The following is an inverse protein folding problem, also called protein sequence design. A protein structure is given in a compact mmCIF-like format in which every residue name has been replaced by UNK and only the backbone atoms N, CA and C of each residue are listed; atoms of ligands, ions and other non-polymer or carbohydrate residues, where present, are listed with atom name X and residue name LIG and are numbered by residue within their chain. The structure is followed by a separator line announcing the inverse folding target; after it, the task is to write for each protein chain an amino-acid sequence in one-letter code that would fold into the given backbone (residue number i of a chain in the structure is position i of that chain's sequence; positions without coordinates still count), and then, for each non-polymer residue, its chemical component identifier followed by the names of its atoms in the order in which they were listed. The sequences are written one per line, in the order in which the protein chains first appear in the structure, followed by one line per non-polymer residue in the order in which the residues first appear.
data_IF_619283910409
#
_entry.id   IF_619283910409
#
_cell.length_a   1.000
_cell.length_b   1.000
_cell.length_c   1.000
_cell.angle_alpha   90.00
_cell.angle_beta   90.00
_cell.angle_gamma   90.00
#
_symmetry.space_group_name_H-M   'P 1'
#
loop_
_entity.id
_entity.type
_entity.pdbx_description
1 polymer ?
#
# COMPACT_ATOMS: atom_id res chain seq x y z
N UNK A 1 -55.65 7.82 -1.68
CA UNK A 1 -55.16 9.20 -1.43
C UNK A 1 -54.30 9.08 -1.20
N UNK A 2 -52.85 9.47 -1.63
CA UNK A 2 -51.46 9.60 -1.50
C UNK A 2 -51.77 10.84 -0.56
N UNK A 3 -50.93 10.70 0.64
CA UNK A 3 -50.98 12.00 1.53
C UNK A 3 -49.47 12.59 0.89
N UNK A 4 -49.74 13.71 0.87
CA UNK A 4 -48.77 14.40 0.40
C UNK A 4 -47.69 15.49 1.16
N UNK A 5 -46.53 14.42 1.41
CA UNK A 5 -45.39 14.19 2.23
C UNK A 5 -44.69 16.15 1.73
N UNK A 6 -44.63 16.47 1.13
CA UNK A 6 -43.96 17.53 0.58
C UNK A 6 -44.33 18.75 0.92
N UNK A 7 -45.63 18.85 1.68
CA UNK A 7 -45.98 20.51 2.31
C UNK A 7 -45.30 20.25 4.08
N UNK A 8 -45.46 19.19 4.38
CA UNK A 8 -44.17 18.96 6.15
C UNK A 8 -43.18 19.24 6.07
N UNK A 9 -42.57 18.85 4.92
CA UNK A 9 -40.92 19.22 4.70
C UNK A 9 -40.93 20.37 4.46
N UNK A 10 -41.60 21.55 3.72
CA UNK A 10 -41.51 22.67 3.58
C UNK A 10 -41.36 23.98 4.92
N UNK A 11 -42.65 23.06 5.72
CA UNK A 11 -42.80 23.61 7.01
C UNK A 11 -41.52 23.68 8.12
N UNK A 12 -41.34 22.50 8.39
CA UNK A 12 -40.00 22.47 8.92
C UNK A 12 -38.61 23.13 8.36
N UNK A 13 -37.88 23.41 7.52
CA UNK A 13 -36.88 23.83 6.44
C UNK A 13 -37.09 25.23 6.64
N UNK A 14 -38.61 26.05 6.75
CA UNK A 14 -38.81 27.03 6.95
C UNK A 14 -38.67 27.71 8.32
N UNK A 15 -38.98 26.87 9.65
CA UNK A 15 -39.09 27.27 10.69
C UNK A 15 -37.55 26.73 11.10
N UNK A 16 -36.45 26.15 10.82
CA UNK A 16 -34.91 26.03 10.75
C UNK A 16 -34.79 26.96 10.71
N UNK A 17 -34.87 27.67 8.99
CA UNK A 17 -34.34 28.78 8.43
C UNK A 17 -34.49 29.84 9.41
N UNK A 18 -35.58 30.38 9.76
CA UNK A 18 -36.05 31.70 10.94
C UNK A 18 -35.38 31.71 12.05
N UNK A 19 -34.96 30.09 12.49
CA UNK A 19 -34.54 29.95 13.85
C UNK A 19 -32.79 30.28 13.41
N UNK A 20 -32.12 30.21 12.53
CA UNK A 20 -30.99 30.39 12.43
C UNK A 20 -30.51 31.42 11.70
N UNK A 21 -31.01 32.45 10.82
CA UNK A 21 -31.16 33.25 9.99
C UNK A 21 -30.66 34.37 10.85
N UNK A 22 -29.15 35.29 10.76
CA UNK A 22 -28.27 35.95 11.12
C UNK A 22 -27.97 35.81 12.69
N UNK A 23 -27.40 34.22 12.73
CA UNK A 23 -26.75 33.92 14.16
C UNK A 23 -25.42 33.36 12.77
N UNK A 24 -24.40 33.19 13.84
CA UNK A 24 -23.30 32.52 13.40
C UNK A 24 -23.52 31.25 14.09
N UNK A 25 -23.44 30.41 13.45
CA UNK A 25 -23.82 29.05 13.67
C UNK A 25 -22.54 27.26 13.13
N UNK A 26 -22.58 26.63 14.51
CA UNK A 26 -21.93 25.33 14.09
C UNK A 26 -22.50 24.49 13.65
N UNK A 27 -22.91 23.71 12.56
CA UNK A 27 -23.58 22.80 12.19
C UNK A 27 -22.98 21.77 11.96
N UNK A 28 -23.35 20.54 12.94
CA UNK A 28 -22.67 19.14 12.51
C UNK A 28 -23.42 18.14 12.11
N UNK A 29 -23.23 17.61 10.59
CA UNK A 29 -24.25 16.41 10.10
C UNK A 29 -23.57 15.38 10.61
N UNK A 30 -24.12 14.75 11.13
CA UNK A 30 -23.48 13.07 11.56
C UNK A 30 -24.15 11.92 10.71
N UNK A 31 -23.07 11.67 10.20
CA UNK A 31 -23.06 9.85 9.41
C UNK A 31 -24.10 10.09 8.12
N UNK A 32 -23.46 11.50 7.45
CA UNK A 32 -24.01 11.39 6.00
C UNK A 32 -24.08 10.16 5.23
N UNK A 33 -24.93 9.61 4.45
CA UNK A 33 -24.79 8.30 4.07
C UNK A 33 -24.66 8.55 2.39
N UNK A 34 -24.97 9.51 1.73
CA UNK A 34 -24.79 9.42 0.13
C UNK A 34 -24.33 11.05 -0.02
N UNK A 35 -23.85 11.43 -1.57
CA UNK A 35 -24.28 11.94 -2.27
C UNK A 35 -25.66 13.20 -2.19
N UNK A 36 -26.64 12.26 -2.61
CA UNK A 36 -27.98 13.34 -2.55
C UNK A 36 -28.89 13.67 -1.52
N UNK A 37 -28.31 13.10 -0.49
CA UNK A 37 -28.21 13.15 0.86
C UNK A 37 -27.82 14.78 1.28
N UNK A 38 -26.51 14.66 0.91
CA UNK A 38 -25.53 15.67 0.96
C UNK A 38 -26.07 16.77 0.60
N UNK A 39 -26.67 17.15 -0.74
CA UNK A 39 -26.79 18.11 -1.54
C UNK A 39 -28.01 18.19 -1.52
N UNK A 40 -29.33 17.96 -0.73
CA UNK A 40 -30.42 18.46 -0.07
C UNK A 40 -30.39 19.10 0.97
N UNK A 41 -29.22 18.47 2.06
CA UNK A 41 -28.41 19.53 2.79
C UNK A 41 -28.11 20.07 2.86
N UNK A 42 -27.36 20.34 2.03
CA UNK A 42 -26.60 21.83 1.47
C UNK A 42 -27.59 22.97 1.10
N UNK A 43 -28.19 22.55 0.27
CA UNK A 43 -29.18 23.52 -0.20
C UNK A 43 -29.86 24.41 0.91
N UNK A 44 -30.31 23.32 1.95
CA UNK A 44 -31.54 23.89 2.71
C UNK A 44 -30.40 24.76 3.85
N UNK A 45 -28.66 24.28 4.24
CA UNK A 45 -28.39 25.39 4.68
C UNK A 45 -27.82 26.60 4.08
N UNK A 46 -27.81 26.20 2.68
CA UNK A 46 -27.13 27.76 1.63
C UNK A 46 -28.60 28.47 1.69
N UNK A 47 -29.54 28.25 2.00
CA UNK A 47 -30.45 29.33 1.64
C UNK A 47 -30.94 29.42 3.19
N UNK A 48 -30.84 29.47 4.61
CA UNK A 48 -30.60 29.62 6.02
C UNK A 48 -30.64 30.97 6.34
N UNK A 49 -29.65 31.94 5.89
CA UNK A 49 -29.14 33.15 6.00
C UNK A 49 -28.64 33.15 7.46
N UNK A 50 -27.43 32.14 7.33
CA UNK A 50 -26.48 31.70 8.36
C UNK A 50 -25.39 33.59 8.03
N UNK A 51 -24.86 33.67 9.25
CA UNK A 51 -23.76 34.80 8.92
C UNK A 51 -22.77 34.27 8.38
N UNK A 52 -21.96 35.09 7.46
CA UNK A 52 -20.75 34.91 7.30
C UNK A 52 -19.33 34.40 8.40
N UNK A 53 -19.06 33.63 8.49
CA UNK A 53 -17.84 32.45 9.04
C UNK A 53 -18.85 31.57 9.71
N UNK A 54 -20.27 31.28 9.79
CA UNK A 54 -20.44 30.05 10.06
C UNK A 54 -19.97 28.83 9.21
N UNK A 55 -19.73 27.69 10.29
CA UNK A 55 -19.24 26.43 9.84
C UNK A 55 -20.05 25.35 9.74
N UNK A 56 -19.79 24.29 8.68
CA UNK A 56 -20.29 23.12 8.93
C UNK A 56 -19.27 22.09 9.14
N UNK A 57 -19.52 20.84 10.10
CA UNK A 57 -18.71 19.72 9.92
C UNK A 57 -19.44 18.73 9.88
N UNK A 58 -18.96 17.71 9.15
CA UNK A 58 -19.46 16.31 7.72
C UNK A 58 -18.91 15.62 8.68
N UNK A 59 -19.64 14.41 8.96
CA UNK A 59 -19.25 12.52 9.49
C UNK A 59 -19.67 12.46 8.37
N UNK A 60 -18.49 11.49 7.87
CA UNK A 60 -19.33 10.47 7.15
C UNK A 60 -18.64 8.99 7.17
N UNK A 61 -18.89 7.52 6.67
CA UNK A 61 -17.72 6.46 6.37
C UNK A 61 -17.27 6.47 5.05
N UNK A 62 -17.93 7.25 4.16
CA UNK A 62 -18.19 7.34 2.66
C UNK A 62 -17.24 8.09 2.34
N UNK A 63 -15.91 7.71 1.58
CA UNK A 63 -14.73 8.75 1.01
C UNK A 63 -14.98 9.52 -0.14
N UNK A 64 -15.69 9.07 -0.84
CA UNK A 64 -16.97 9.77 -2.18
C UNK A 64 -17.57 11.02 -1.85
N UNK A 65 -18.26 10.77 -0.59
CA UNK A 65 -18.94 12.15 0.20
C UNK A 65 -18.49 13.09 0.93
N UNK A 66 -17.60 12.56 1.55
CA UNK A 66 -16.20 13.51 1.90
C UNK A 66 -15.55 14.43 1.04
N UNK A 67 -15.43 13.78 -0.13
CA UNK A 67 -14.48 14.45 -1.31
C UNK A 67 -15.76 15.22 -2.17
N UNK A 68 -16.68 14.75 -2.02
CA UNK A 68 -17.69 15.75 -2.80
C UNK A 68 -18.52 17.11 -2.11
N UNK A 69 -18.43 16.72 -0.68
CA UNK A 69 -18.73 18.10 0.56
C UNK A 69 -17.81 18.97 0.66
N UNK A 70 -16.58 18.52 0.03
CA UNK A 70 -15.30 19.71 0.37
C UNK A 70 -14.72 20.31 -0.90
N UNK A 71 -15.22 21.41 -0.57
CA UNK A 71 -15.26 22.21 -1.69
C UNK A 71 -13.94 22.97 -1.97
N UNK A 72 -12.63 22.57 -0.91
CA UNK A 72 -11.72 23.18 -0.29
C UNK A 72 -10.37 22.41 -1.17
N UNK A 73 -9.32 23.11 -1.40
CA UNK A 73 -7.77 22.49 -1.73
C UNK A 73 -7.57 21.30 -1.00
N UNK A 74 -7.98 21.51 0.77
CA UNK A 74 -7.82 20.51 1.80
C UNK A 74 -8.26 19.25 2.10
N UNK A 75 -7.58 18.42 1.92
CA UNK A 75 -8.35 17.25 1.57
C UNK A 75 -9.05 16.89 3.27
N UNK A 76 -9.72 16.15 3.18
CA UNK A 76 -10.72 15.59 4.37
C UNK A 76 -10.38 14.93 5.10
N UNK A 77 -10.24 15.59 6.64
CA UNK A 77 -9.94 14.35 7.79
C UNK A 77 -10.33 12.79 7.93
N UNK A 78 -9.02 12.42 7.75
CA UNK A 78 -9.26 11.25 7.89
C UNK A 78 -9.57 10.65 8.95
N UNK A 79 -9.93 9.74 9.70
CA UNK A 79 -10.15 9.23 11.19
C UNK A 79 -9.32 8.10 10.89
N UNK A 80 -7.85 7.36 11.63
CA UNK A 80 -7.22 6.36 11.68
C UNK A 80 -7.71 5.70 12.55
N UNK A 81 -7.06 4.18 12.93
CA UNK A 81 -7.35 3.27 13.74
C UNK A 81 -6.37 4.04 14.99
N UNK A 82 -6.69 3.81 16.53
CA UNK A 82 -5.67 3.54 17.47
C UNK A 82 -4.28 2.75 17.20
N UNK A 83 -3.18 3.88 17.88
CA UNK A 83 -2.13 3.50 17.61
C UNK A 83 -1.78 2.42 18.97
N UNK A 84 -1.12 1.55 19.08
CA UNK A 84 -0.98 0.57 20.90
C UNK A 84 -0.79 1.47 21.90
N UNK A 85 -0.51 2.79 21.85
CA UNK A 85 0.05 3.29 23.39
C UNK A 85 -1.46 4.26 23.29
N UNK A 86 -2.41 4.86 21.90
CA UNK A 86 -3.40 5.70 22.05
C UNK A 86 -4.57 4.31 22.70
N UNK A 87 -4.30 3.46 22.41
CA UNK A 87 -5.32 2.21 22.35
C UNK A 87 -5.29 1.43 23.95
N UNK A 88 -4.12 1.85 24.72
CA UNK A 88 -3.60 1.81 25.81
C UNK A 88 -4.40 2.83 27.06
N UNK A 89 -3.97 3.78 26.07
CA UNK A 89 -4.55 4.82 26.82
C UNK A 89 -5.95 5.31 27.08
N UNK A 90 -6.70 5.04 25.71
CA UNK A 90 -8.27 4.54 26.03
C UNK A 90 -8.78 3.67 27.19
N UNK A 91 -8.06 2.42 26.91
CA UNK A 91 -8.47 1.40 27.62
C UNK A 91 -8.59 1.70 29.16
N UNK A 92 -7.02 2.30 29.88
CA UNK A 92 -7.15 2.70 30.93
C UNK A 92 -8.18 3.79 31.61
N UNK A 93 -7.93 5.08 30.52
CA UNK A 93 -9.78 6.04 31.02
C UNK A 93 -10.95 4.73 30.96
N UNK A 94 -11.55 4.09 30.25
CA UNK A 94 -12.46 3.17 30.49
C UNK A 94 -12.57 2.70 31.78
N UNK A 95 -11.20 2.22 31.76
CA UNK A 95 -11.72 1.19 33.03
C UNK A 95 -11.05 2.15 34.40
N UNK A 96 -11.22 3.06 34.73
CA UNK A 96 -10.68 4.54 35.71
C UNK A 96 -9.53 4.13 36.31
N UNK A 97 -8.35 3.38 35.72
CA UNK A 97 -7.10 2.92 35.55
C UNK A 97 -6.11 3.80 35.45
N UNK A 98 -6.45 5.45 35.02
CA UNK A 98 -5.53 6.46 34.47
C UNK A 98 -4.52 6.34 35.09
N UNK A 99 -4.33 6.63 36.52
CA UNK A 99 -3.09 6.77 37.24
C UNK A 99 -2.53 5.73 38.41
N UNK A 100 -3.35 4.47 38.26
CA UNK A 100 -3.00 3.42 38.77
C UNK A 100 -1.91 2.79 38.25
N UNK A 101 -1.04 2.55 38.98
CA UNK A 101 0.34 1.29 38.58
C UNK A 101 -0.64 -0.02 38.66
N UNK A 102 -0.39 -0.86 37.70
CA UNK A 102 -0.91 -2.15 37.67
C UNK A 102 0.54 -3.07 37.99
N UNK A 103 -0.04 -4.22 38.38
CA UNK A 103 1.32 -5.20 38.49
C UNK A 103 1.45 -5.61 36.93
N UNK A 104 2.90 -6.04 36.89
CA UNK A 104 3.42 -6.37 35.62
C UNK A 104 2.86 -7.34 34.84
N UNK A 105 2.38 -8.56 36.03
CA UNK A 105 1.41 -9.71 34.86
C UNK A 105 0.15 -9.40 34.46
N UNK A 106 -0.44 -8.78 35.00
CA UNK A 106 -1.89 -8.37 35.04
C UNK A 106 -1.52 -6.78 34.00
N UNK A 107 -0.62 -6.36 33.72
CA UNK A 107 -0.39 -5.40 33.05
C UNK A 107 -0.42 -5.89 31.33
N UNK A 108 0.59 -6.90 31.75
CA UNK A 108 1.10 -7.45 30.13
C UNK A 108 -0.25 -8.26 29.32
N UNK A 109 -0.94 -9.05 30.51
CA UNK A 109 -2.38 -9.82 29.68
C UNK A 109 -3.38 -8.51 29.66
N UNK A 110 -3.33 -7.26 29.87
CA UNK A 110 -4.66 -6.44 29.47
C UNK A 110 -3.91 -5.88 28.55
N UNK A 111 -2.99 -5.63 28.27
CA UNK A 111 -2.05 -4.59 26.79
C UNK A 111 -2.55 -6.32 25.69
N UNK A 112 -2.07 -7.34 25.91
CA UNK A 112 -2.54 -8.59 25.30
C UNK A 112 -4.26 -8.13 25.13
N UNK A 113 -5.05 -8.17 25.46
CA UNK A 113 -6.25 -7.95 25.45
C UNK A 113 -6.58 -6.70 24.26
N UNK A 114 -5.66 -5.53 25.15
CA UNK A 114 -6.23 -4.53 24.07
C UNK A 114 -5.34 -4.31 22.87
N UNK A 115 -4.64 -5.24 22.39
CA UNK A 115 -3.85 -5.54 21.00
C UNK A 115 -4.54 -6.57 20.05
N UNK A 116 -5.87 -7.08 20.96
CA UNK A 116 -6.45 -7.94 20.29
C UNK A 116 -7.84 -7.00 20.03
N UNK A 117 -7.78 -5.92 20.21
CA UNK A 117 -9.16 -4.99 19.61
C UNK A 117 -8.52 -4.27 18.17
N UNK A 118 -7.29 -4.36 17.58
CA UNK A 118 -6.64 -3.95 17.17
C UNK A 118 -6.87 -2.14 16.58
N UNK A 119 -7.03 -1.73 17.92
CA UNK A 119 -7.30 -0.39 17.25
C UNK A 119 -8.47 0.58 17.31
N UNK A 120 -9.09 -0.23 17.20
CA UNK A 120 -10.94 -0.02 17.00
C UNK A 120 -11.37 0.53 18.15
N UNK A 121 -11.33 1.93 18.08
CA UNK A 121 -11.64 2.52 20.10
C UNK A 121 -13.63 2.10 20.24
N UNK A 122 -14.08 1.51 19.59
CA UNK A 122 -15.78 1.23 19.94
C UNK A 122 -15.31 -0.66 20.54
N UNK A 123 -14.55 -1.29 19.90
CA UNK A 123 -13.91 -2.22 20.45
C UNK A 123 -13.37 -2.59 21.90
N UNK A 124 -12.08 -1.62 22.13
CA UNK A 124 -11.59 -1.23 23.31
C UNK A 124 -12.53 -0.49 23.96
N UNK A 125 -13.54 0.16 24.05
CA UNK A 125 -14.30 0.65 24.95
C UNK A 125 -15.29 -0.12 25.53
N UNK A 126 -16.03 -1.25 24.67
CA UNK A 126 -16.61 -2.44 24.97
C UNK A 126 -15.66 -3.14 25.87
N UNK A 127 -14.74 -3.54 25.68
CA UNK A 127 -13.86 -4.49 26.34
C UNK A 127 -13.59 -3.49 27.93
N UNK A 128 -13.06 -2.29 27.61
CA UNK A 128 -12.86 -1.59 28.67
C UNK A 128 -14.06 -1.45 29.88
N UNK A 129 -15.00 -1.29 29.41
CA UNK A 129 -16.73 -1.96 30.19
C UNK A 129 -16.83 -3.09 30.75
N UNK A 130 -16.55 -4.06 30.34
CA UNK A 130 -16.85 -5.38 30.74
C UNK A 130 -15.59 -5.56 31.69
N UNK A 131 -14.12 -5.51 31.56
CA UNK A 131 -13.27 -5.42 32.68
C UNK A 131 -13.64 -4.33 33.88
N UNK A 132 -13.58 -2.88 33.96
CA UNK A 132 -14.65 -2.34 35.03
C UNK A 132 -15.60 -2.77 35.72
N UNK A 133 -16.14 -3.35 34.96
CA UNK A 133 -17.76 -4.36 35.64
C UNK A 133 -16.98 -5.37 36.49
N UNK A 134 -15.80 -6.53 35.95
CA UNK A 134 -15.86 -7.58 36.42
C UNK A 134 -14.19 -7.20 37.30
N UNK A 135 -14.11 -6.23 37.40
CA UNK A 135 -12.25 -5.47 38.15
C UNK A 135 -11.30 -6.37 37.11
N UNK A 136 -10.62 -5.37 37.25
CA UNK A 136 -8.91 -5.53 36.26
C UNK A 136 -8.19 -7.03 37.16
N UNK A 137 -8.52 -8.13 37.04
CA UNK A 137 -7.67 -9.22 37.65
C UNK A 137 -7.08 -9.96 36.32
N UNK A 138 -6.04 -10.65 36.80
CA UNK A 138 -5.89 -11.69 35.81
C UNK A 138 -6.83 -12.84 35.14
N UNK A 139 -7.79 -13.28 36.07
CA UNK A 139 -8.97 -14.33 36.23
C UNK A 139 -9.67 -13.49 34.94
N UNK A 140 -10.05 -12.16 35.22
CA UNK A 140 -11.12 -11.61 34.63
C UNK A 140 -10.28 -11.37 32.95
N UNK A 141 -9.28 -11.05 33.08
CA UNK A 141 -8.59 -10.88 31.53
C UNK A 141 -8.29 -12.14 30.84
N UNK A 142 -7.87 -12.98 31.40
CA UNK A 142 -7.33 -13.96 30.89
C UNK A 142 -9.22 -14.93 30.34
N UNK A 143 -10.49 -14.51 30.97
CA UNK A 143 -11.82 -14.92 30.47
C UNK A 143 -11.97 -14.56 29.04
N UNK A 144 -11.83 -12.97 29.50
CA UNK A 144 -12.38 -11.98 28.01
C UNK A 144 -11.19 -11.96 27.19
N UNK A 145 -9.73 -12.59 27.25
CA UNK A 145 -9.23 -13.35 26.09
C UNK A 145 -10.02 -14.35 25.18
N UNK A 146 -10.69 -15.26 26.15
CA UNK A 146 -10.64 -16.22 25.50
C UNK A 146 -12.59 -16.35 24.94
N UNK A 147 -13.25 -15.21 25.32
CA UNK A 147 -14.07 -14.61 24.70
C UNK A 147 -13.94 -14.03 23.70
N UNK A 148 -12.56 -12.78 23.47
CA UNK A 148 -12.51 -12.54 22.16
C UNK A 148 -11.68 -13.17 20.75
N UNK A 149 -11.11 -14.18 21.57
CA UNK A 149 -11.25 -15.52 20.83
C UNK A 149 -12.47 -16.07 20.09
N UNK A 150 -13.08 -16.45 20.93
CA UNK A 150 -14.37 -17.08 20.31
C UNK A 150 -15.30 -16.15 19.48
N UNK A 151 -14.81 -14.84 19.22
CA UNK A 151 -15.85 -14.37 18.26
C UNK A 151 -16.94 -13.37 18.08
N UNK A 152 -17.01 -12.63 19.52
CA UNK A 152 -17.76 -11.90 19.94
C UNK A 152 -17.43 -10.38 18.95
N UNK A 153 -15.86 -9.98 19.43
CA UNK A 153 -15.37 -8.92 18.92
C UNK A 153 -15.38 -9.13 17.15
N UNK A 154 -14.84 -10.22 16.77
CA UNK A 154 -15.29 -10.59 15.23
C UNK A 154 -16.28 -10.11 14.22
N UNK A 155 -17.54 -10.18 15.10
CA UNK A 155 -18.50 -9.11 14.63
C UNK A 155 -18.38 -7.62 14.38
N UNK A 156 -17.81 -6.99 14.99
CA UNK A 156 -17.37 -5.31 14.42
C UNK A 156 -16.78 -5.67 13.74
N UNK A 157 -15.61 -5.97 13.51
CA UNK A 157 -14.77 -6.32 12.77
C UNK A 157 -15.17 -6.76 11.44
N UNK A 158 -16.14 -7.76 11.29
CA UNK A 158 -16.50 -8.21 10.29
C UNK A 158 -17.79 -7.38 9.67
N UNK A 159 -17.61 -5.94 9.75
CA UNK A 159 -18.83 -5.36 9.64
C UNK A 159 -17.88 -3.96 8.60
N UNK A 160 -17.31 -3.79 9.50
CA UNK A 160 -16.09 -2.99 8.92
C UNK A 160 -15.26 -3.65 8.05
N UNK A 161 -14.97 -4.87 8.05
CA UNK A 161 -14.06 -5.57 6.86
C UNK A 161 -15.90 -5.98 5.39
N UNK A 162 -16.74 -6.02 5.54
CA UNK A 162 -17.91 -6.78 4.85
C UNK A 162 -17.73 -5.30 3.98
N UNK A 163 -17.57 -4.01 4.89
CA UNK A 163 -18.20 -2.51 4.07
C UNK A 163 -16.88 -2.22 3.06
N UNK A 164 -15.69 -2.27 4.22
CA UNK A 164 -14.45 -2.10 3.41
C UNK A 164 -13.87 -2.89 1.98
N UNK A 165 -14.22 -4.41 1.96
CA UNK A 165 -13.92 -4.92 1.13
C UNK A 165 -14.37 -4.72 0.00
N UNK A 166 -15.50 -4.21 -0.27
CA UNK A 166 -16.29 -3.78 -1.55
C UNK A 166 -15.61 -2.88 -2.15
N UNK A 167 -15.15 -2.19 -1.21
CA UNK A 167 -14.31 -1.03 -1.83
C UNK A 167 -12.73 -1.09 -2.72
N UNK A 168 -12.47 -2.61 -2.33
CA UNK A 168 -10.82 -2.90 -2.52
C UNK A 168 -10.94 -3.12 -4.14
N UNK A 169 -10.05 -2.94 -4.72
CA UNK A 169 -9.61 -3.70 -6.09
C UNK A 169 -8.62 -4.76 -6.02
N UNK A 170 -8.60 -5.40 -6.73
CA UNK A 170 -8.09 -7.09 -6.85
C UNK A 170 -6.69 -6.86 -6.52
N UNK A 171 -5.74 -5.59 -6.89
CA UNK A 171 -4.23 -5.80 -6.94
C UNK A 171 -4.11 -5.20 -4.91
N UNK A 172 -5.12 -4.15 -4.87
CA UNK A 172 -5.34 -4.02 -3.28
C UNK A 172 -5.67 -5.36 -1.95
N UNK A 173 -6.61 -6.01 -2.71
CA UNK A 173 -6.87 -7.24 -1.89
C UNK A 173 -5.90 -8.23 -1.85
N UNK A 174 -5.02 -8.69 -3.06
CA UNK A 174 -3.68 -9.21 -2.70
C UNK A 174 -2.94 -8.61 -2.24
N UNK A 175 -2.80 -7.34 -1.82
CA UNK A 175 -1.78 -6.71 -1.59
C UNK A 175 -2.02 -6.89 0.43
N UNK A 176 -3.01 -6.53 0.68
CA UNK A 176 -4.35 -6.93 2.16
C UNK A 176 -3.59 -8.29 2.64
N UNK A 177 -4.41 -9.72 1.54
CA UNK A 177 -4.24 -10.49 1.86
C UNK A 177 -2.21 -11.31 1.77
N UNK A 178 -1.76 -10.32 1.43
CA UNK A 178 -0.09 -10.77 1.66
C UNK A 178 0.35 -10.31 3.51
N UNK A 179 -0.46 -9.23 3.91
CA UNK A 179 0.08 -9.55 5.00
C UNK A 179 -0.15 -10.52 6.58
N UNK A 180 -1.35 -11.23 5.81
CA UNK A 180 -1.22 -12.49 6.49
C UNK A 180 -0.25 -13.55 6.51
N UNK A 181 0.37 -13.24 5.76
CA UNK A 181 1.96 -13.87 5.58
C UNK A 181 3.01 -13.82 6.79
N UNK A 182 2.93 -12.48 7.22
CA UNK A 182 3.98 -12.16 8.57
C UNK A 182 3.41 -12.60 10.19
N UNK A 183 4.00 -12.67 10.97
CA UNK A 183 3.64 -12.61 12.37
C UNK A 183 2.31 -11.99 12.98
N UNK A 184 1.11 -12.45 14.06
CA UNK A 184 0.45 -11.86 14.42
C UNK A 184 0.90 -10.55 15.21
N UNK A 185 0.63 -9.74 15.30
CA UNK A 185 1.48 -8.49 15.86
C UNK A 185 2.19 -8.22 15.82
N UNK A 186 2.88 -8.71 14.67
CA UNK A 186 4.05 -7.89 14.00
C UNK A 186 4.24 -6.46 12.99
N UNK A 187 5.00 -5.57 14.04
CA UNK A 187 5.32 -4.59 13.23
C UNK A 187 6.20 -4.26 11.72
N UNK A 188 5.15 -4.38 10.72
CA UNK A 188 6.61 -4.31 9.53
C UNK A 188 6.56 -3.36 9.20
N UNK A 189 7.92 -3.26 8.64
CA UNK A 189 8.72 -1.37 8.10
C UNK A 189 7.85 -1.67 6.80
N UNK A 190 7.27 -0.31 6.52
CA UNK A 190 6.65 -0.14 5.23
C UNK A 190 7.10 -0.70 4.18
N UNK A 191 8.92 0.44 4.24
CA UNK A 191 9.60 -0.34 3.17
C UNK A 191 9.91 -1.97 2.59
N UNK A 192 9.95 -2.64 4.05
CA UNK A 192 9.94 -3.94 3.59
C UNK A 192 8.36 -4.86 3.02
N UNK A 193 7.77 -4.43 3.20
CA UNK A 193 6.33 -4.75 2.45
C UNK A 193 6.13 -4.26 1.13
N UNK A 194 6.36 -3.07 1.22
CA UNK A 194 6.64 -2.63 -0.69
C UNK A 194 7.45 -3.03 -1.66
N UNK A 195 8.54 -3.44 -1.03
CA UNK A 195 9.90 -4.44 -1.86
C UNK A 195 9.55 -5.86 -1.38
N UNK A 196 8.84 -6.44 -0.97
CA UNK A 196 7.74 -7.90 -1.24
C UNK A 196 7.29 -7.66 -2.58
N UNK A 197 6.15 -6.83 -2.26
CA UNK A 197 5.15 -6.62 -3.03
C UNK A 197 5.76 -6.46 -4.94
N UNK A 198 6.60 -5.41 -4.78
CA UNK A 198 7.45 -5.55 -5.55
C UNK A 198 8.39 -6.79 -6.35
N UNK A 199 9.35 -7.19 -5.60
CA UNK A 199 10.11 -8.70 -6.06
C UNK A 199 9.09 -9.81 -6.42
N UNK A 200 7.74 -9.73 -5.70
CA UNK A 200 6.50 -10.82 -6.27
C UNK A 200 6.25 -10.33 -7.28
N UNK A 201 6.01 -9.16 -7.72
CA UNK A 201 5.13 -8.76 -8.96
C UNK A 201 3.56 -8.46 -8.51
N UNK A 202 3.20 -8.81 -6.98
CA UNK A 202 1.93 -8.24 -6.60
C UNK A 202 1.35 -7.15 -7.07
N UNK A 203 2.07 -6.38 -7.44
CA UNK A 203 2.21 -4.89 -7.67
C UNK A 203 2.79 -4.48 -9.20
N UNK A 204 2.10 -4.16 -9.79
CA UNK A 204 3.03 -3.75 -11.58
C UNK A 204 2.97 -2.53 -11.58
N UNK A 205 4.13 -2.13 -11.87
CA UNK A 205 3.75 -0.96 -12.81
C UNK A 205 3.29 -0.67 -14.28
N UNK A 206 2.72 0.92 -13.72
CA UNK A 206 1.37 0.99 -14.96
C UNK A 206 2.13 1.88 -15.49
N UNK A 207 1.67 3.01 -16.58
CA UNK A 207 1.90 4.17 -17.51
C UNK A 207 1.80 5.47 -17.10
N UNK A 208 2.06 5.47 -15.83
CA UNK A 208 2.41 6.80 -15.20
C UNK A 208 3.18 6.54 -13.91
N UNK A 209 2.88 5.10 -12.67
CA UNK A 209 3.59 4.67 -11.62
C UNK A 209 4.40 4.04 -11.01
N UNK A 210 5.89 3.64 -10.67
CA UNK A 210 6.48 2.29 -10.70
C UNK A 210 5.31 1.80 -9.31
N UNK A 211 6.27 0.39 -9.61
CA UNK A 211 5.93 -0.86 -8.54
C UNK A 211 5.82 -0.51 -7.51
N UNK A 212 7.05 0.53 -7.16
CA UNK A 212 7.02 0.62 -5.65
C UNK A 212 6.47 2.12 -5.22
N UNK A 213 5.59 2.81 -6.44
CA UNK A 213 4.91 3.96 -6.03
C UNK A 213 3.15 3.80 -5.50
N UNK A 214 3.25 2.56 -6.51
CA UNK A 214 1.80 2.05 -6.42
C UNK A 214 1.88 1.23 -5.38
N UNK A 215 2.68 0.74 -4.72
CA UNK A 215 2.93 -0.18 -3.25
C UNK A 215 2.54 0.76 -2.40
N UNK A 216 3.23 1.70 -2.51
CA UNK A 216 3.31 3.02 -1.11
C UNK A 216 2.29 3.78 -0.86
N UNK A 217 1.34 4.38 -2.22
CA UNK A 217 -0.52 4.07 -2.57
C UNK A 217 -1.27 3.44 -1.77
N UNK A 218 -0.42 1.69 -2.18
CA UNK A 218 -1.67 0.74 -1.46
C UNK A 218 -1.56 0.85 -0.07
N UNK A 219 -0.33 0.61 0.49
CA UNK A 219 -0.20 1.16 1.69
C UNK A 219 -1.03 1.91 2.55
N UNK A 220 -0.97 2.89 1.61
CA UNK A 220 -2.09 4.38 2.30
C UNK A 220 -3.19 4.54 2.14
N UNK A 221 -3.91 4.22 0.99
CA UNK A 221 -5.37 3.43 0.65
C UNK A 221 -5.61 2.65 2.00
N UNK A 222 -4.93 1.13 2.13
CA UNK A 222 -5.24 0.30 3.43
C UNK A 222 -5.28 0.80 4.33
N UNK A 223 -4.15 1.80 4.46
CA UNK A 223 -4.62 2.99 5.98
C UNK A 223 -5.69 3.58 5.99
N UNK A 224 -6.12 4.20 5.16
CA UNK A 224 -6.94 5.32 4.88
C UNK A 224 -8.33 4.67 4.77
N UNK A 225 -8.88 3.35 4.64
CA UNK A 225 -9.58 1.96 4.87
C UNK A 225 -9.43 1.76 6.29
N UNK A 226 -9.13 1.73 6.79
CA UNK A 226 -9.19 1.27 8.39
C UNK A 226 -8.36 -0.20 8.46
N UNK A 227 -7.84 -0.74 7.22
CA UNK A 227 -6.88 -2.28 7.13
C UNK A 227 -6.06 -2.11 7.50
N UNK A 228 -5.21 -1.34 7.95
CA UNK A 228 -3.67 -1.31 8.60
C UNK A 228 -3.71 -0.44 9.62
N UNK A 229 -2.85 -0.69 10.74
CA UNK A 229 -2.72 -0.02 11.85
C UNK A 229 -1.00 0.75 11.27
N UNK A 230 -0.86 1.51 11.25
CA UNK A 230 -0.14 2.49 10.96
C UNK A 230 0.66 3.46 11.71
N UNK A 231 2.01 3.80 11.49
CA UNK A 231 3.12 4.73 12.75
C UNK A 231 3.64 5.52 11.45
N UNK A 232 3.36 6.55 11.42
CA UNK A 232 4.02 7.82 10.92
C UNK A 232 5.10 8.97 12.39
N UNK A 233 5.92 8.61 12.39
CA UNK A 233 6.99 9.84 13.06
C UNK A 233 7.02 10.59 12.24
N UNK A 234 6.59 11.77 12.98
CA UNK A 234 6.71 13.29 12.56
C UNK A 234 6.61 13.49 10.97
N UNK A 235 6.91 12.75 10.23
CA UNK A 235 6.89 12.72 8.53
C UNK A 235 5.38 12.22 8.04
N UNK A 236 4.69 12.51 7.15
CA UNK A 236 3.59 11.84 6.35
C UNK A 236 3.73 10.71 5.72
N UNK A 237 4.86 10.63 5.96
CA UNK A 237 5.16 8.57 5.45
C UNK A 237 4.83 7.85 6.31
N UNK A 238 4.36 6.67 5.78
CA UNK A 238 4.07 5.57 6.96
C UNK A 238 5.49 4.79 7.26
N UNK A 239 6.31 4.50 8.34
CA UNK A 239 7.02 3.92 8.46
C UNK A 239 7.30 2.28 8.68
N UNK A 240 5.91 2.40 9.82
CA UNK A 240 5.68 0.94 10.38
C UNK A 240 4.01 0.28 9.91
N UNK A 241 4.03 -0.73 9.70
CA UNK A 241 2.29 -0.85 9.49
C UNK A 241 2.30 -2.18 9.89
N UNK A 242 0.62 -2.38 10.41
CA UNK A 242 0.44 -3.99 10.98
C UNK A 242 -0.84 -4.26 10.55
N UNK A 243 -1.17 -5.49 10.40
CA UNK A 243 -2.25 -5.56 10.13
C UNK A 243 -3.23 -5.76 11.60
N UNK A 244 -4.72 -5.09 11.67
CA UNK A 244 -5.05 -5.84 12.68
C UNK A 244 -5.14 -7.41 13.04
N UNK A 245 -5.13 -7.62 14.62
CA UNK A 245 -5.29 -9.37 14.72
C UNK A 245 -6.49 -9.57 14.25
N UNK A 246 -7.88 -9.51 14.86
CA UNK A 246 -9.38 -9.58 14.22
C UNK A 246 -9.31 -9.92 12.76
N UNK A 247 -8.71 -8.58 12.10
CA UNK A 247 -8.91 -8.90 10.71
C UNK A 247 -8.06 -10.03 9.92
N UNK A 248 -7.12 -9.99 10.32
CA UNK A 248 -6.37 -11.19 10.56
C UNK A 248 -7.24 -12.70 10.12
N UNK A 249 -7.91 -12.71 11.50
CA UNK A 249 -8.94 -14.04 11.65
C UNK A 249 -9.92 -14.16 10.78
N UNK A 250 -10.52 -13.05 10.63
CA UNK A 250 -11.64 -12.76 8.97
C UNK A 250 -10.77 -13.05 7.93
N UNK A 251 -9.78 -12.45 7.46
CA UNK A 251 -8.99 -12.56 6.01
C UNK A 251 -9.00 -14.14 5.87
N UNK A 252 -8.52 -14.95 7.25
CA UNK A 252 -8.37 -16.49 7.07
C UNK A 252 -9.50 -17.08 7.22
N UNK A 253 -10.80 -17.16 8.06
CA UNK A 253 -11.20 -17.11 7.85
C UNK A 253 -12.58 -17.17 6.46
N UNK A 254 -12.61 -15.82 6.02
CA UNK A 254 -13.05 -16.13 4.99
C UNK A 254 -12.63 -16.26 3.66
N UNK A 255 -10.95 -16.68 3.29
CA UNK A 255 -10.61 -17.41 2.73
C UNK A 255 -10.90 -18.86 2.34
N UNK A 256 -11.75 -19.59 3.08
CA UNK A 256 -12.17 -20.76 3.43
C UNK A 256 -13.13 -21.43 2.78
N UNK A 257 -13.86 -20.14 2.24
CA UNK A 257 -15.34 -19.91 1.38
C UNK A 257 -15.03 -19.60 -0.16
N UNK A 258 -13.75 -19.17 -0.93
CA UNK A 258 -13.60 -18.77 -2.07
C UNK A 258 -12.10 -18.92 -2.79
N UNK A 259 -11.20 -19.06 -2.54
CA UNK A 259 -10.09 -19.69 -3.24
C UNK A 259 -9.31 -19.78 -3.01
N UNK A 260 -8.67 -21.22 -2.55
CA UNK A 260 -7.25 -21.82 -1.85
C UNK A 260 -5.94 -21.90 -3.23
N UNK A 261 -6.19 -21.11 -3.96
CA UNK A 261 -5.41 -22.09 -5.32
C UNK A 261 -4.86 -20.53 -5.87
N UNK A 262 -4.37 -19.05 -5.28
CA UNK A 262 -3.24 -18.32 -5.93
C UNK A 262 -2.14 -17.81 -4.51
N UNK A 263 -2.49 -18.58 -3.38
CA UNK A 263 -1.45 -18.27 -2.48
C UNK A 263 -1.39 -19.58 -1.51
N UNK A 264 -1.49 -20.66 -2.45
CA UNK A 264 -0.61 -21.64 -1.72
C UNK A 264 1.15 -21.97 -2.36
N UNK A 265 1.55 -21.01 -1.63
CA UNK A 265 3.02 -20.95 -1.37
C UNK A 265 3.56 -21.82 -0.22
N UNK A 266 3.94 -22.94 -0.48
CA UNK A 266 3.95 -24.14 0.27
C UNK A 266 5.14 -23.63 1.35
N UNK A 267 4.88 -24.26 2.85
CA UNK A 267 6.27 -24.30 3.77
C UNK A 267 7.45 -23.87 3.13
N UNK A 268 8.05 -24.65 1.78
CA UNK A 268 9.23 -24.27 1.75
C UNK A 268 9.55 -22.92 1.11
N UNK A 269 8.57 -22.46 0.28
CA UNK A 269 9.07 -20.85 -0.18
C UNK A 269 9.04 -20.07 0.81
N UNK A 270 9.33 -20.18 2.11
CA UNK A 270 9.30 -19.73 3.64
C UNK A 270 10.69 -19.69 3.96
N UNK A 271 11.24 -20.87 3.02
CA UNK A 271 13.03 -21.03 3.52
C UNK A 271 13.26 -20.74 2.68
N UNK A 272 12.92 -20.26 1.29
CA UNK A 272 13.93 -20.38 0.25
C UNK A 272 14.29 -19.14 -0.22
N UNK A 273 14.26 -18.02 0.67
CA UNK A 273 14.81 -17.07 0.39
C UNK A 273 16.42 -17.14 1.34
N UNK A 274 16.75 -17.53 1.93
CA UNK A 274 17.70 -17.56 2.40
C UNK A 274 19.31 -18.30 1.68
N UNK A 275 18.75 -19.12 1.02
CA UNK A 275 19.17 -20.03 0.27
C UNK A 275 19.19 -19.89 -1.28
N UNK A 276 19.50 -19.25 -2.17
CA UNK A 276 19.66 -18.69 -3.67
C UNK A 276 20.13 -19.81 -4.16
N UNK A 277 21.09 -20.31 -3.40
CA UNK A 277 21.68 -21.71 -4.77
C UNK A 277 20.60 -22.77 -4.86
N UNK A 278 19.36 -23.34 -3.39
CA UNK A 278 18.44 -24.03 -3.77
C UNK A 278 17.27 -23.89 -4.89
N UNK A 279 17.16 -22.20 -4.60
CA UNK A 279 16.23 -21.44 -5.47
C UNK A 279 16.22 -21.69 -7.14
N UNK A 280 17.74 -21.62 -7.48
CA UNK A 280 17.90 -21.77 -9.27
C UNK A 280 17.96 -22.97 -9.26
N UNK A 281 18.57 -23.83 -8.53
CA UNK A 281 18.50 -25.16 -8.92
C UNK A 281 17.06 -25.65 -9.28
N UNK A 282 16.24 -25.14 -8.38
CA UNK A 282 14.40 -25.77 -8.58
C UNK A 282 14.05 -24.93 -9.83
N UNK A 283 14.52 -23.88 -9.86
CA UNK A 283 13.72 -22.80 -11.68
C UNK A 283 13.93 -23.10 -12.58
N UNK A 284 15.45 -23.73 -12.64
CA UNK A 284 16.10 -24.36 -14.08
C UNK A 284 15.18 -25.73 -14.27
N UNK A 285 14.72 -26.45 -13.55
CA UNK A 285 13.42 -27.74 -14.05
C UNK A 285 11.58 -26.77 -14.34
N UNK A 286 11.80 -25.43 -14.21
CA UNK A 286 10.70 -24.96 -14.59
C UNK A 286 10.66 -23.87 -15.77
N UNK A 287 9.98 -24.36 -16.45
CA UNK A 287 9.36 -23.97 -18.30
C UNK A 287 8.92 -22.91 -18.43
N UNK A 288 9.42 -22.24 -17.35
CA UNK A 288 8.60 -20.55 -17.10
C UNK A 288 9.08 -19.61 -17.87
N UNK A 289 8.15 -19.06 -18.59
CA UNK A 289 8.69 -17.67 -19.75
C UNK A 289 9.25 -16.90 -18.98
N UNK A 290 8.38 -16.51 -17.94
CA UNK A 290 8.64 -15.41 -16.42
C UNK A 290 9.70 -15.70 -15.45
N UNK A 291 10.00 -14.91 -14.79
CA UNK A 291 11.01 -15.42 -13.74
C UNK A 291 11.11 -14.02 -13.00
N UNK A 292 10.46 -14.32 -11.37
CA UNK A 292 10.88 -13.29 -10.56
C UNK A 292 11.51 -13.62 -9.62
N UNK A 293 12.94 -12.76 -9.64
CA UNK A 293 14.15 -13.19 -8.28
C UNK A 293 14.30 -11.91 -7.52
N UNK A 294 14.44 -12.14 -6.48
CA UNK A 294 14.67 -10.46 -5.05
C UNK A 294 15.86 -11.36 -4.07
N UNK A 295 16.11 -10.36 -3.82
CA UNK A 295 17.25 -9.87 -2.11
C UNK A 295 17.10 -9.24 -1.55
N UNK A 296 17.09 -9.42 -0.12
CA UNK A 296 16.36 -8.52 0.78
C UNK A 296 16.71 -8.36 1.94
N UNK A 297 17.11 -7.48 2.79
CA UNK A 297 17.57 -8.17 4.60
C UNK A 297 16.06 -8.03 5.31
N UNK A 298 16.86 -8.20 6.59
CA UNK A 298 15.15 -8.51 7.34
C UNK A 298 14.17 -7.26 7.46
N UNK A 299 14.60 -6.27 7.12
CA UNK A 299 14.42 -4.92 7.65
C UNK A 299 13.46 -4.68 6.11
N UNK A 300 13.63 -5.42 4.63
CA UNK A 300 13.35 -5.01 3.42
C UNK A 300 14.47 -4.05 2.72
N UNK A 301 16.02 -3.70 3.11
CA UNK A 301 16.52 -3.17 2.20
C UNK A 301 16.76 -4.15 0.85
N UNK A 302 17.47 -3.75 -0.06
CA UNK A 302 17.82 -4.50 -0.70
C UNK A 302 19.11 -5.20 -0.78
N UNK A 303 19.44 -6.08 -0.99
CA UNK A 303 20.55 -7.18 -0.05
C UNK A 303 21.51 -7.62 -1.52
N UNK A 304 22.57 -8.19 -1.80
CA UNK A 304 23.35 -8.89 -2.88
C UNK A 304 22.70 -10.04 -3.03
N UNK A 305 21.88 -9.56 -4.67
CA UNK A 305 21.15 -11.09 -5.11
C UNK A 305 22.34 -11.30 -6.38
N UNK A 306 22.68 -12.76 -6.14
CA UNK A 306 23.69 -13.62 -6.78
C UNK A 306 23.04 -14.34 -7.91
N UNK A 307 23.34 -14.10 -8.76
CA UNK A 307 22.68 -15.03 -10.00
C UNK A 307 24.07 -15.64 -10.38
N UNK A 308 23.86 -17.03 -10.66
CA UNK A 308 24.17 -18.08 -11.24
C UNK A 308 24.24 -17.90 -12.38
N UNK A 309 25.09 -18.61 -13.53
CA UNK A 309 24.98 -18.55 -15.02
C UNK A 309 23.79 -19.16 -15.32
N UNK A 310 23.27 -18.22 -15.78
CA UNK A 310 21.88 -18.23 -16.25
C UNK A 310 21.50 -18.34 -17.76
N UNK A 311 22.72 -18.20 -18.34
CA UNK A 311 22.43 -18.48 -20.36
C UNK A 311 21.91 -20.05 -20.44
N UNK A 312 21.71 -20.73 -19.89
CA UNK A 312 20.97 -22.14 -20.20
C UNK A 312 19.12 -22.20 -19.93
N UNK A 313 18.87 -20.70 -19.75
CA UNK A 313 17.78 -20.51 -19.36
C UNK A 313 16.83 -20.32 -21.15
N UNK A 314 16.90 -21.30 -21.38
CA UNK A 314 16.38 -20.96 -23.38
C UNK A 314 15.11 -20.57 -23.07
N UNK A 315 14.05 -21.18 -22.49
CA UNK A 315 12.57 -20.83 -22.40
C UNK A 315 12.49 -19.24 -21.82
N UNK A 316 13.24 -19.01 -21.44
CA UNK A 316 12.95 -17.69 -19.94
C UNK A 316 13.04 -16.27 -21.42
N UNK A 317 11.84 -15.82 -20.99
CA UNK A 317 11.88 -14.80 -21.95
C UNK A 317 12.15 -13.29 -21.11
N UNK A 318 11.28 -13.74 -20.08
CA UNK A 318 10.95 -12.51 -19.54
C UNK A 318 11.35 -12.76 -17.57
N UNK A 319 12.50 -11.47 -17.56
CA UNK A 319 12.91 -11.76 -16.38
C UNK A 319 12.73 -10.16 -15.33
N UNK A 320 12.43 -10.41 -14.06
CA UNK A 320 12.52 -8.90 -13.25
C UNK A 320 13.34 -9.40 -12.08
N UNK A 321 14.38 -8.73 -11.57
CA UNK A 321 15.44 -8.97 -10.68
C UNK A 321 15.00 -7.62 -9.64
N UNK A 322 15.32 -8.06 -8.46
CA UNK A 322 14.79 -7.13 -7.03
C UNK A 322 16.24 -6.81 -6.25
N UNK A 323 16.97 -6.17 -6.03
CA UNK A 323 18.12 -5.98 -5.17
C UNK A 323 19.74 -5.79 -6.01
N UNK A 324 20.65 -5.49 -4.93
CA UNK A 324 21.58 -5.45 -5.52
C UNK A 324 22.45 -6.13 -6.67
N UNK A 325 22.57 -5.85 -7.67
CA UNK A 325 22.98 -6.73 -8.80
C UNK A 325 24.36 -6.19 -8.78
N UNK A 326 25.86 -7.44 -8.90
CA UNK A 326 26.72 -7.25 -9.71
C UNK A 326 26.59 -8.22 -11.27
N UNK A 327 26.86 -7.75 -12.14
CA UNK A 327 26.81 -8.02 -13.24
C UNK A 327 27.08 -9.52 -13.64
N UNK A 328 26.31 -10.49 -14.21
CA UNK A 328 26.14 -12.12 -14.31
C UNK A 328 25.47 -12.23 -15.52
N UNK A 329 25.95 -13.55 -16.28
CA UNK A 329 25.68 -13.95 -17.80
C UNK A 329 24.23 -14.10 -17.79
N UNK A 330 23.47 -13.07 -18.14
CA UNK A 330 22.15 -13.41 -18.52
C UNK A 330 21.49 -13.86 -19.78
N UNK A 331 20.14 -14.48 -19.64
CA UNK A 331 20.15 -15.18 -20.82
C UNK A 331 20.14 -14.74 -22.44
N UNK A 332 20.56 -15.13 -23.08
CA UNK A 332 20.25 -14.69 -23.96
C UNK A 332 19.09 -14.35 -24.68
N UNK A 333 18.02 -15.39 -24.63
CA UNK A 333 16.72 -15.50 -24.92
C UNK A 333 15.74 -14.27 -24.62
N UNK A 334 16.31 -13.47 -23.30
CA UNK A 334 15.41 -12.51 -22.70
C UNK A 334 14.99 -11.84 -23.21
N UNK A 335 13.67 -11.00 -23.54
CA UNK A 335 12.77 -9.86 -24.51
C UNK A 335 12.78 -8.94 -23.61
N UNK A 336 12.51 -9.28 -22.09
CA UNK A 336 11.74 -8.32 -21.40
C UNK A 336 12.43 -8.45 -19.93
N UNK A 337 13.09 -6.89 -20.01
CA UNK A 337 14.02 -7.16 -18.36
C UNK A 337 13.99 -5.94 -17.56
N UNK A 338 13.24 -6.42 -16.22
CA UNK A 338 12.86 -5.30 -15.60
C UNK A 338 13.67 -5.50 -14.25
N UNK A 339 14.56 -4.16 -13.94
CA UNK A 339 15.49 -4.07 -12.74
C UNK A 339 14.76 -2.94 -11.77
N UNK A 340 15.21 -3.45 -10.54
CA UNK A 340 14.66 -2.99 -9.01
C UNK A 340 15.26 -2.71 -8.14
N UNK A 341 15.84 -1.44 -7.91
CA UNK A 341 17.16 -1.49 -6.58
C UNK A 341 18.24 -2.30 -6.74
N UNK A 342 18.76 -2.40 -8.07
CA UNK A 342 20.15 -3.15 -8.74
C UNK A 342 21.06 -2.15 -8.29
N UNK A 343 21.20 -1.07 -8.27
CA UNK A 343 22.58 -0.11 -8.59
C UNK A 343 24.05 -0.84 -9.32
N UNK A 344 23.21 -0.49 -10.67
CA UNK A 344 24.22 -1.04 -11.79
C UNK A 344 24.74 0.33 -12.10
N UNK A 345 26.25 0.39 -12.09
CA UNK A 345 26.93 1.07 -12.28
C UNK A 345 27.70 1.72 -13.77
N UNK A 346 28.60 2.53 -14.14
CA UNK A 346 28.91 2.44 -15.78
C UNK A 346 29.28 1.39 -16.25
N UNK A 347 29.94 0.93 -15.34
CA UNK A 347 30.95 -0.45 -15.85
C UNK A 347 29.94 -1.86 -16.32
N UNK A 348 28.38 -1.95 -15.36
CA UNK A 348 27.78 -2.93 -15.75
C UNK A 348 26.99 -2.65 -17.38
N UNK A 349 26.81 -1.86 -17.82
CA UNK A 349 26.33 -1.70 -18.87
C UNK A 349 26.45 -1.96 -20.41
N UNK A 350 27.79 -2.61 -20.51
CA UNK A 350 28.12 -3.56 -21.52
C UNK A 350 27.82 -4.67 -22.14
N UNK A 351 27.14 -5.57 -20.94
CA UNK A 351 27.06 -7.00 -20.42
C UNK A 351 25.45 -6.90 -21.05
N UNK A 352 24.80 -5.58 -20.57
CA UNK A 352 23.28 -5.42 -20.90
C UNK A 352 22.90 -4.97 -22.27
N UNK A 353 24.11 -4.37 -23.17
CA UNK A 353 24.08 -3.62 -24.25
C UNK A 353 23.71 -4.80 -25.07
N UNK A 354 24.65 -6.09 -24.70
CA UNK A 354 24.97 -7.37 -25.10
C UNK A 354 23.89 -7.77 -25.40
N UNK A 355 22.41 -7.75 -25.03
CA UNK A 355 21.47 -8.72 -24.84
C UNK A 355 20.77 -8.97 -26.73
N UNK A 356 20.85 -10.07 -27.47
CA UNK A 356 20.59 -9.60 -28.39
C UNK A 356 18.63 -9.49 -29.19
N UNK A 357 18.26 -10.22 -28.50
CA UNK A 357 16.92 -10.52 -28.45
C UNK A 357 15.64 -9.50 -27.09
N UNK A 358 16.41 -8.41 -26.64
CA UNK A 358 16.02 -7.44 -25.70
C UNK A 358 15.13 -6.57 -26.18
N UNK A 359 14.08 -6.68 -26.17
CA UNK A 359 12.73 -5.84 -26.60
C UNK A 359 12.47 -4.64 -25.77
N UNK A 360 12.64 -4.67 -24.52
CA UNK A 360 11.54 -4.41 -23.05
C UNK A 360 12.92 -4.22 -22.29
N UNK A 361 13.82 -2.81 -21.44
CA UNK A 361 14.42 -2.30 -20.54
C UNK A 361 14.15 -1.75 -19.89
N UNK A 362 13.34 -2.15 -18.25
CA UNK A 362 12.99 -1.03 -17.75
C UNK A 362 13.90 -1.48 -16.16
N UNK A 363 14.34 0.21 -16.07
CA UNK A 363 15.11 0.62 -14.87
C UNK A 363 14.05 0.92 -13.90
N UNK A 364 13.46 0.89 -12.93
CA UNK A 364 12.41 1.24 -11.79
C UNK A 364 13.67 1.80 -10.87
N UNK A 365 13.35 1.90 -9.55
CA UNK A 365 14.02 2.84 -8.85
C UNK A 365 14.92 2.24 -8.24
N UNK A 366 15.78 3.23 -7.88
CA UNK A 366 17.87 2.92 -7.48
C UNK A 366 18.12 2.01 -8.55
N UNK A 367 17.85 1.45 -9.82
CA UNK A 367 18.16 0.25 -10.76
C UNK A 367 19.65 0.91 -11.46
N UNK A 368 19.78 2.13 -11.40
CA UNK A 368 20.90 2.26 -11.87
C UNK A 368 21.82 3.30 -11.41
N UNK A 369 22.60 3.71 -10.83
CA UNK A 369 23.22 4.57 -9.79
C UNK A 369 24.65 5.26 -10.50
N UNK A 370 24.55 4.91 -11.80
CA UNK A 370 26.02 5.20 -12.67
C UNK A 370 25.14 6.64 -13.25
N UNK A 371 26.67 7.41 -13.08
CA UNK A 371 26.11 9.18 -13.47
C UNK A 371 26.09 9.06 -15.50
N UNK A 372 27.11 8.50 -15.72
CA UNK A 372 26.31 8.39 -17.66
C UNK A 372 26.59 6.98 -17.97
N UNK A 373 25.54 7.09 -18.39
CA UNK A 373 25.26 6.06 -19.85
C UNK A 373 25.80 6.60 -21.30
N UNK A 374 26.33 5.05 -21.36
CA UNK A 374 26.94 5.43 -22.92
C UNK A 374 26.54 4.37 -24.15
N UNK A 375 25.77 4.73 -24.99
CA UNK A 375 25.64 3.17 -25.96
C UNK A 375 25.90 3.43 -27.54
N UNK A 376 27.39 2.72 -27.39
CA UNK A 376 28.13 2.84 -28.57
C UNK A 376 27.08 1.72 -29.93
N UNK A 377 27.72 2.23 -31.12
CA UNK A 377 26.79 1.12 -32.25
C UNK A 377 26.58 0.14 -31.92
N UNK A 378 25.47 -0.78 -32.59
CA UNK A 378 25.29 -2.16 -32.08
C UNK A 378 24.83 -2.40 -30.57
N UNK A 379 24.95 -1.47 -29.99
CA UNK A 379 24.52 -1.78 -28.13
C UNK A 379 22.91 -1.93 -28.37
N UNK A 380 21.64 -3.11 -27.93
CA UNK A 380 20.95 -3.27 -27.64
C UNK A 380 20.14 -3.38 -29.05
N UNK A 381 20.43 -4.22 -30.08
CA UNK A 381 20.33 -4.44 -31.62
C UNK A 381 18.54 -4.71 -31.74
N UNK A 382 17.63 -5.36 -30.84
CA UNK A 382 16.29 -5.17 -30.53
C UNK A 382 15.78 -4.03 -30.12
N UNK A 383 16.42 -3.54 -29.19
CA UNK A 383 15.31 -2.89 -28.38
C UNK A 383 14.16 -1.81 -28.78
N UNK A 384 13.33 -1.75 -28.54
CA UNK A 384 12.09 -1.04 -28.67
C UNK A 384 11.95 -0.02 -27.45
N UNK A 385 11.46 -0.34 -26.36
CA UNK A 385 11.31 0.15 -25.12
C UNK A 385 12.73 -0.03 -23.81
N UNK A 386 12.68 1.68 -23.96
CA UNK A 386 13.46 2.22 -22.99
C UNK A 386 12.91 2.81 -22.08
N UNK A 387 12.92 2.32 -20.10
CA UNK A 387 12.06 3.15 -19.03
C UNK A 387 13.29 3.73 -18.00
N UNK A 388 13.52 4.32 -17.73
CA UNK A 388 14.49 5.22 -16.63
C UNK A 388 13.30 5.41 -15.58
N UNK A 389 12.73 5.02 -14.89
CA UNK A 389 11.81 5.31 -13.49
C UNK A 389 12.53 5.72 -12.27
N UNK A 390 12.48 6.77 -11.56
CA UNK A 390 13.32 6.98 -10.53
C UNK A 390 14.99 7.32 -10.19
N UNK A 391 16.02 7.04 -11.36
CA UNK A 391 16.68 7.23 -11.44
C UNK A 391 17.71 8.54 -11.26
N UNK A 392 17.67 8.94 -10.10
CA UNK A 392 18.75 10.27 -9.58
C UNK A 392 19.57 10.54 -9.89
N UNK A 393 20.68 9.27 -9.87
CA UNK A 393 22.11 9.47 -10.48
C UNK A 393 22.49 9.90 -11.47
N UNK A 394 21.69 9.73 -12.15
CA UNK A 394 22.05 9.37 -14.10
C UNK A 394 21.73 11.13 -14.78
N UNK A 395 23.13 11.69 -15.16
CA UNK A 395 23.11 12.67 -15.69
C UNK A 395 23.02 13.09 -16.84
N UNK A 396 23.98 11.63 -17.82
CA UNK A 396 24.23 11.78 -19.19
C UNK A 396 23.61 10.58 -19.48
N UNK A 397 23.41 11.26 -20.96
CA UNK A 397 23.12 9.79 -21.90
C UNK A 397 23.39 10.08 -22.81
N UNK A 398 24.47 9.36 -23.30
CA UNK A 398 25.32 9.67 -24.73
C UNK A 398 25.24 8.39 -25.80
N UNK A 399 24.20 8.60 -26.48
CA UNK A 399 23.82 7.64 -27.56
C UNK A 399 24.34 7.69 -28.91
N UNK A 400 25.40 7.18 -29.24
CA UNK A 400 26.25 7.31 -30.88
C UNK A 400 25.34 6.84 -31.98
N UNK A 401 25.65 7.11 -33.33
CA UNK A 401 24.65 6.74 -34.36
C UNK A 401 25.08 5.54 -34.54
N UNK A 402 23.89 4.08 -34.76
CA UNK A 402 23.85 3.17 -35.17
C UNK A 402 23.95 2.19 -33.34
N UNK A 403 23.84 3.08 -32.00
CA UNK A 403 22.94 2.24 -30.88
C UNK A 403 21.62 2.48 -31.15
N UNK A 404 20.93 1.34 -30.93
CA UNK A 404 19.60 1.27 -30.19
C UNK A 404 18.85 1.58 -31.75
N UNK A 405 18.78 1.21 -32.81
CA UNK A 405 18.33 1.47 -34.34
C UNK A 405 16.72 1.27 -34.03
N UNK A 406 16.35 0.28 -32.99
CA UNK A 406 14.72 -0.04 -33.22
C UNK A 406 13.82 0.33 -32.57
N UNK A 407 14.51 1.94 -31.74
CA UNK A 407 14.02 2.25 -29.95
C UNK A 407 12.63 3.12 -30.37
N UNK A 408 11.77 2.91 -29.85
CA UNK A 408 10.42 3.31 -30.07
C UNK A 408 10.00 4.13 -29.34
N UNK A 409 10.04 4.18 -27.69
CA UNK A 409 9.78 4.54 -26.98
C UNK A 409 10.83 4.77 -25.86
N UNK A 410 10.75 5.69 -25.48
CA UNK A 410 11.99 6.57 -24.29
C UNK A 410 11.44 7.29 -23.07
N UNK A 411 11.31 6.48 -22.03
CA UNK A 411 10.79 7.48 -21.19
C UNK A 411 11.45 7.43 -19.82
N UNK A 412 11.81 8.38 -19.50
CA UNK A 412 12.60 9.17 -18.39
C UNK A 412 11.48 9.75 -16.96
N UNK A 413 11.11 8.98 -16.25
CA UNK A 413 10.11 9.62 -14.95
C UNK A 413 11.09 9.67 -13.38
N UNK A 414 10.97 10.99 -13.14
CA UNK A 414 11.59 11.63 -11.91
C UNK A 414 12.51 11.14 -11.98
N UNK A 415 13.67 11.61 -12.89
CA UNK A 415 15.11 11.64 -13.30
C UNK A 415 15.42 12.85 -13.18
N UNK A 416 15.38 14.05 -12.34
CA UNK A 416 15.74 15.15 -12.42
C UNK A 416 16.62 15.60 -12.28
N UNK A 417 18.08 14.54 -12.71
CA UNK A 417 19.19 15.41 -13.08
C UNK A 417 19.68 14.85 -14.15
N UNK A 418 18.89 14.14 -15.11
CA UNK A 418 19.67 13.56 -16.62
C UNK A 418 18.62 15.14 -17.55
N UNK A 419 19.99 14.94 -17.86
CA UNK A 419 20.10 16.39 -18.83
C UNK A 419 19.86 15.71 -20.39
N UNK A 420 19.18 16.81 -21.43
CA UNK A 420 18.22 16.51 -22.63
C UNK A 420 19.26 15.23 -23.54
N UNK A 421 18.93 14.11 -23.49
CA UNK A 421 20.29 13.63 -24.86
C UNK A 421 20.16 14.34 -25.98
N UNK A 422 21.56 15.17 -25.99
CA UNK A 422 22.12 15.12 -27.29
C UNK A 422 21.99 14.28 -28.74
N UNK A 423 22.17 12.90 -28.21
CA UNK A 423 21.99 11.46 -29.37
C UNK A 423 20.63 11.41 -29.38
N UNK A 424 20.25 11.80 -28.94
CA UNK A 424 18.45 11.44 -29.75
C UNK A 424 18.19 12.04 -31.69
N UNK A 425 18.97 12.86 -31.50
CA UNK A 425 18.99 12.78 -33.29
C UNK A 425 19.21 11.38 -34.44
N UNK A 426 19.95 10.24 -33.24
CA UNK A 426 20.82 9.60 -33.94
C UNK A 426 19.53 8.02 -34.10
N UNK A 427 18.14 8.43 -33.26
CA UNK A 427 17.50 7.60 -33.06
C UNK A 427 16.17 7.65 -34.16
N UNK A 428 15.99 6.96 -35.33
CA UNK A 428 14.91 7.24 -36.37
C UNK A 428 13.70 7.22 -35.94
N UNK A 429 13.50 5.92 -35.38
CA UNK A 429 12.13 5.24 -34.72
C UNK A 429 11.39 6.26 -33.36
N UNK A 430 12.13 6.78 -32.94
CA UNK A 430 11.67 7.27 -31.43
C UNK A 430 10.45 8.35 -31.51
N UNK A 431 9.50 7.87 -31.23
CA UNK A 431 8.87 9.00 -30.98
C UNK A 431 8.83 9.64 -29.74
N UNK A 432 8.95 11.02 -29.52
CA UNK A 432 9.00 11.47 -28.56
C UNK A 432 7.71 11.71 -27.84
N UNK A 433 7.53 11.21 -27.29
CA UNK A 433 5.70 11.24 -26.53
C UNK A 433 6.10 12.69 -25.05
#
# INVERSE_FOLDING_TARGET
MKKDGTKDQTLYVTQVRDHWKEKLCLVVLDNVSNREEFDKLQEILSRSGMINGSRIVLTTRFKNVALHANRSSTPPHQIRLLTKEESWELFKKVTGNEKTKLEPRVEKLARKVVGRCGGLPLAISSIGCVVRAKSMTQKTLSWVLKQVNHGHYTTMWLRAWDENKRELCETMTKCLYYFTLFPMNFEIPARRIVNLWVAEGVVKENNQQTAEDIAERCIEHLRDCNMIQAVAPKSNKIKTCQLPTMLREIILGDSDRSSRSQYSGTHLERENLKNLKLAVQLLTETEKETLRLGSFDDIGNPEKLILYNMSKMENLSSLRLFGILHMSRLPQNLTDLTLSKSKLSDDSMPELQSLPKLKSLCFCADSYTGRRMVCTPGSFPQLQVLRFWNSRDLQEWDVKEGAMPGLMEFEARSCGNLAFPTGLKHLKTLSLI
#
